data_IF_416665768189
#
_entry.id   IF_416665768189
#
_cell.length_a   1.000
_cell.length_b   1.000
_cell.length_c   1.000
_cell.angle_alpha   90.00
_cell.angle_beta   90.00
_cell.angle_gamma   90.00
#
_symmetry.space_group_name_H-M   'P 1'
#
loop_
_entity.id
_entity.type
_entity.pdbx_description
1 polymer ?
#
# COMPACT_ATOMS: atom_id res chain seq x y z
N UNK A 1 15.54 -19.31 1.84
CA UNK A 1 15.11 -18.70 2.54
C UNK A 1 13.49 -18.89 3.39
N UNK A 2 14.30 -19.37 4.49
CA UNK A 2 12.78 -19.83 5.70
C UNK A 2 12.11 -18.56 5.78
N UNK A 3 10.77 -18.86 6.65
CA UNK A 3 9.55 -18.02 6.66
C UNK A 3 10.02 -16.93 7.52
N UNK A 4 10.94 -17.16 8.42
CA UNK A 4 11.13 -15.78 9.45
C UNK A 4 12.19 -14.81 8.76
N UNK A 5 13.00 -15.08 7.84
CA UNK A 5 13.87 -14.20 7.03
C UNK A 5 12.84 -13.26 5.91
N UNK A 6 11.31 -14.26 5.54
CA UNK A 6 10.66 -13.66 4.96
C UNK A 6 9.65 -12.62 5.65
N UNK A 7 9.82 -12.98 6.71
CA UNK A 7 8.53 -11.79 7.39
C UNK A 7 9.36 -10.99 8.31
N UNK A 8 10.85 -11.02 7.92
CA UNK A 8 11.87 -9.75 8.58
C UNK A 8 11.42 -8.92 7.47
N UNK A 9 11.68 -9.47 6.40
CA UNK A 9 11.54 -8.57 4.78
C UNK A 9 10.31 -8.07 5.14
N UNK A 10 9.20 -8.40 4.54
CA UNK A 10 7.97 -8.16 4.83
C UNK A 10 7.86 -7.32 5.59
N UNK A 11 8.11 -7.15 6.88
CA UNK A 11 8.13 -6.02 8.07
C UNK A 11 8.69 -4.91 7.83
N UNK A 12 9.96 -5.33 7.36
CA UNK A 12 10.68 -3.82 6.67
C UNK A 12 9.62 -2.85 5.87
N UNK A 13 9.38 -3.60 4.87
CA UNK A 13 8.68 -3.24 3.35
C UNK A 13 7.31 -2.69 4.26
N UNK A 14 6.69 -3.61 4.72
CA UNK A 14 5.36 -2.91 5.65
C UNK A 14 5.70 -1.54 6.44
N UNK A 15 6.50 -1.80 7.17
CA UNK A 15 7.07 -0.32 7.93
C UNK A 15 6.84 0.95 7.11
N UNK A 16 7.96 0.88 6.16
CA UNK A 16 8.35 2.07 5.06
C UNK A 16 6.44 2.27 4.14
N UNK A 17 5.70 1.11 3.92
CA UNK A 17 4.80 1.46 3.11
C UNK A 17 3.26 2.80 4.66
N UNK A 18 3.31 1.69 5.45
CA UNK A 18 2.42 2.84 6.48
C UNK A 18 3.20 3.86 6.96
N UNK A 19 4.55 4.01 6.98
CA UNK A 19 5.32 5.27 7.94
C UNK A 19 5.21 6.52 6.35
N UNK A 20 4.74 5.86 5.24
CA UNK A 20 4.43 7.26 4.13
C UNK A 20 3.13 8.03 4.69
N UNK A 21 2.42 7.51 5.33
CA UNK A 21 1.25 8.06 5.88
C UNK A 21 1.13 8.23 7.06
N UNK A 22 1.62 7.23 8.45
CA UNK A 22 1.89 7.34 9.87
C UNK A 22 2.74 7.93 10.61
N UNK A 23 2.60 8.18 11.75
CA UNK A 23 3.92 8.18 12.34
C UNK A 23 4.75 6.78 12.59
N UNK A 24 5.67 6.85 12.81
CA UNK A 24 6.79 5.56 13.19
C UNK A 24 6.35 4.91 14.09
N UNK A 25 5.92 5.32 14.83
CA UNK A 25 5.18 4.17 16.08
C UNK A 25 3.64 3.57 15.76
N UNK A 26 2.84 4.17 14.73
CA UNK A 26 1.93 3.33 14.17
C UNK A 26 2.31 2.98 13.12
N UNK A 27 3.34 3.46 12.36
CA UNK A 27 3.36 2.70 11.44
C UNK A 27 4.18 0.58 11.63
N UNK A 28 4.90 0.79 13.04
CA UNK A 28 5.40 -0.41 13.71
C UNK A 28 3.91 -1.24 14.19
N UNK A 29 3.19 -0.62 14.50
CA UNK A 29 2.42 -0.94 15.08
C UNK A 29 1.52 -2.02 13.98
N UNK A 30 1.10 -0.94 12.64
CA UNK A 30 0.32 -1.80 11.77
C UNK A 30 1.25 -2.85 11.39
N UNK A 31 2.77 -2.60 11.30
CA UNK A 31 3.41 -4.11 10.98
C UNK A 31 3.54 -5.40 11.39
N UNK A 32 3.48 -4.74 12.81
CA UNK A 32 3.16 -5.76 14.26
C UNK A 32 1.71 -6.68 13.66
N UNK A 33 0.90 -5.83 13.80
CA UNK A 33 -0.55 -6.89 13.02
C UNK A 33 -0.76 -7.41 11.92
N UNK A 34 -0.05 -6.41 10.48
CA UNK A 34 0.13 -7.46 9.72
C UNK A 34 0.54 -8.88 9.78
N UNK A 35 1.79 -8.99 10.56
CA UNK A 35 2.58 -10.16 10.72
C UNK A 35 1.88 -11.08 11.37
N UNK A 36 1.15 -10.52 12.72
CA UNK A 36 0.10 -11.70 13.90
C UNK A 36 -1.03 -12.16 12.69
N UNK A 37 -1.93 -11.43 11.71
CA UNK A 37 -2.57 -11.93 11.03
C UNK A 37 -1.88 -13.03 9.77
N UNK A 38 -0.83 -12.66 9.03
CA UNK A 38 0.28 -13.67 8.14
C UNK A 38 0.39 -14.78 9.21
N UNK A 39 0.71 -14.82 10.15
CA UNK A 39 1.33 -16.11 11.65
C UNK A 39 -0.02 -16.97 11.04
N UNK A 40 -0.89 -16.35 12.02
CA UNK A 40 -2.46 -17.30 12.33
C UNK A 40 -3.16 -17.06 11.27
N UNK A 41 -3.55 -16.74 9.95
CA UNK A 41 -4.41 -17.25 9.00
C UNK A 41 -3.40 -17.49 7.84
N UNK A 42 -2.49 -17.60 7.77
CA UNK A 42 -1.54 -17.96 5.78
C UNK A 42 -0.40 -18.55 6.40
N UNK A 43 -0.32 -19.49 7.40
CA UNK A 43 0.50 -20.29 8.10
C UNK A 43 1.28 -21.05 7.10
N UNK A 44 0.43 -21.38 6.04
CA UNK A 44 0.72 -22.30 4.82
C UNK A 44 1.19 -21.63 3.90
N UNK A 45 1.16 -20.61 3.72
CA UNK A 45 2.12 -19.88 2.80
C UNK A 45 3.39 -18.91 3.07
N UNK A 46 4.61 -19.54 2.03
CA UNK A 46 5.96 -19.69 2.31
C UNK A 46 6.64 -18.72 1.49
N UNK A 47 6.00 -18.32 0.15
CA UNK A 47 6.60 -17.49 -0.59
C UNK A 47 6.31 -16.05 -0.35
N UNK A 48 7.85 -15.73 -0.72
CA UNK A 48 7.65 -14.08 -0.56
C UNK A 48 6.39 -13.64 -1.70
N UNK A 49 6.58 -14.11 -2.56
CA UNK A 49 5.83 -13.56 -4.02
C UNK A 49 4.68 -13.49 -3.43
N UNK A 50 3.96 -14.46 -3.00
CA UNK A 50 2.29 -15.00 -2.21
C UNK A 50 1.95 -13.99 -1.20
N UNK A 51 2.78 -13.79 -0.28
CA UNK A 51 2.94 -13.18 0.79
C UNK A 51 3.11 -11.56 0.98
N UNK A 52 3.96 -11.02 -0.16
CA UNK A 52 4.12 -9.32 -0.11
C UNK A 52 3.03 -8.72 -0.67
N UNK A 53 2.13 -9.07 -1.53
CA UNK A 53 0.95 -8.70 -2.31
C UNK A 53 -0.18 -8.98 -1.66
N UNK A 54 -0.79 -9.89 -0.39
CA UNK A 54 -1.20 -10.09 0.60
C UNK A 54 -1.16 -8.72 1.77
N UNK A 55 0.18 -8.80 2.66
CA UNK A 55 0.48 -7.90 3.42
C UNK A 55 0.27 -6.88 3.48
N UNK A 56 0.83 -6.52 2.03
CA UNK A 56 0.74 -4.70 1.80
C UNK A 56 -1.46 -4.16 1.77
N UNK A 57 -1.90 -5.63 0.87
CA UNK A 57 -3.49 -5.62 1.31
C UNK A 57 -3.67 -5.40 2.40
N UNK A 58 -3.69 -6.27 3.45
CA UNK A 58 -3.55 -6.37 4.91
C UNK A 58 -3.53 -5.23 5.18
N UNK A 59 -2.22 -4.39 5.10
CA UNK A 59 -1.50 -2.89 6.00
C UNK A 59 -2.78 -1.94 5.20
N UNK A 60 -2.85 -1.89 4.19
CA UNK A 60 -3.64 -0.88 3.68
C UNK A 60 -4.67 -0.60 4.55
N UNK A 61 -5.65 -1.63 5.16
CA UNK A 61 -7.03 -1.50 5.46
C UNK A 61 -6.53 -1.28 7.12
N UNK A 62 -5.19 -1.63 8.00
CA UNK A 62 -5.06 -1.36 8.77
C UNK A 62 -4.60 0.18 9.18
N UNK A 63 -3.55 0.84 7.91
CA UNK A 63 -3.60 2.14 7.79
C UNK A 63 -4.50 3.08 7.98
N UNK A 64 -5.16 2.75 7.05
CA UNK A 64 -7.00 3.57 7.16
C UNK A 64 -7.40 3.14 8.47
N UNK A 65 -7.63 2.14 9.20
CA UNK A 65 -8.21 2.25 10.49
C UNK A 65 -7.71 3.04 11.21
N UNK A 66 -6.27 3.06 11.21
CA UNK A 66 -5.52 3.91 12.55
C UNK A 66 -5.43 5.14 12.13
N UNK A 67 -6.01 6.01 10.95
CA UNK A 67 -6.07 7.31 10.21
C UNK A 67 -7.18 7.13 10.71
N UNK A 68 -8.59 6.64 10.51
CA UNK A 68 -9.63 6.95 11.05
C UNK A 68 -9.59 7.30 12.32
N UNK A 69 -9.06 6.33 13.40
CA UNK A 69 -8.75 6.48 14.95
C UNK A 69 -8.31 7.70 15.04
N UNK A 70 -7.07 8.22 14.70
CA UNK A 70 -6.57 9.22 14.63
C UNK A 70 -7.50 10.67 13.83
N UNK A 71 -8.02 10.70 13.63
CA UNK A 71 -8.96 11.66 13.36
C UNK A 71 -10.24 12.19 13.86
N UNK A 72 -10.58 11.22 14.44
CA UNK A 72 -11.32 10.60 15.98
C UNK A 72 -11.09 11.57 16.81
N UNK A 73 -9.78 11.00 17.62
CA UNK A 73 -9.25 11.56 18.43
C UNK A 73 -8.60 13.02 18.46
N UNK A 74 -8.83 13.97 17.20
CA UNK A 74 -8.31 15.09 16.97
C UNK A 74 -6.88 14.96 17.29
N UNK A 75 -5.93 14.41 17.07
CA UNK A 75 -5.00 13.98 16.80
C UNK A 75 -4.54 14.31 14.95
N UNK A 76 -4.81 15.61 14.75
CA UNK A 76 -4.79 15.43 13.08
C UNK A 76 -3.17 16.06 13.26
N UNK A 77 -2.37 14.72 12.96
CA UNK A 77 -1.39 14.60 12.71
C UNK A 77 -1.22 14.81 10.69
N UNK A 78 -1.05 16.05 10.15
CA UNK A 78 -0.37 16.11 9.24
C UNK A 78 1.35 15.61 9.52
N UNK A 79 1.76 14.02 9.27
CA UNK A 79 3.11 14.03 9.23
C UNK A 79 3.84 14.63 8.55
N UNK A 80 4.77 15.44 10.01
CA UNK A 80 5.82 16.05 9.03
C UNK A 80 7.16 16.01 8.80
N UNK A 81 7.44 16.24 7.84
CA UNK A 81 8.64 15.80 6.90
C UNK A 81 9.87 15.02 8.02
N UNK A 82 9.67 15.42 9.23
CA UNK A 82 11.13 15.22 10.11
C UNK A 82 10.29 14.12 11.12
N UNK A 83 9.41 13.99 11.04
CA UNK A 83 8.99 12.34 11.86
C UNK A 83 8.97 11.00 11.07
N UNK A 84 8.60 11.41 9.58
CA UNK A 84 9.15 10.25 8.46
C UNK A 84 10.48 9.61 8.89
N UNK A 85 10.73 8.41 9.07
CA UNK A 85 11.52 7.45 9.99
C UNK A 85 12.28 7.50 8.68
N UNK A 86 12.95 8.41 7.98
CA UNK A 86 14.78 7.66 7.55
C UNK A 86 15.13 6.78 8.01
N UNK A 87 14.56 5.89 7.30
CA UNK A 87 15.41 4.37 7.87
C UNK A 87 16.59 4.66 7.42
N UNK A 88 17.20 4.28 8.66
CA UNK A 88 18.43 5.08 9.32
C UNK A 88 20.18 5.14 8.83
N UNK A 89 19.87 5.20 7.07
CA UNK A 89 20.76 5.52 6.38
C UNK A 89 20.51 6.36 4.96
N UNK A 90 20.88 7.58 4.21
CA UNK A 90 20.45 7.63 3.64
C UNK A 90 20.36 6.69 2.32
N UNK A 91 19.41 6.86 1.52
CA UNK A 91 19.82 5.86 0.15
C UNK A 91 20.97 6.47 -0.88
N UNK A 92 21.97 5.32 -1.17
CA UNK A 92 22.98 5.48 -2.02
C UNK A 92 22.26 6.25 -2.74
N UNK A 93 22.98 7.46 -3.56
CA UNK A 93 22.52 8.17 -4.78
C UNK A 93 21.92 7.03 -5.76
N UNK A 94 22.33 6.20 -6.17
CA UNK A 94 22.35 5.17 -7.49
C UNK A 94 21.13 4.52 -6.96
N UNK A 95 20.90 3.77 -5.71
CA UNK A 95 19.54 3.71 -5.56
C UNK A 95 18.00 4.81 -5.50
N UNK A 96 18.74 6.24 -4.92
CA UNK A 96 17.74 7.22 -5.09
C UNK A 96 17.37 7.73 -5.99
N UNK A 97 18.28 7.54 -7.52
CA UNK A 97 18.42 7.88 -9.06
C UNK A 97 17.03 6.79 -9.68
N UNK A 98 17.41 5.44 -9.05
CA UNK A 98 16.59 4.39 -9.62
C UNK A 98 14.76 4.29 -8.86
N UNK A 99 14.96 4.87 -8.03
CA UNK A 99 13.49 5.42 -7.84
C UNK A 99 12.82 6.15 -8.03
N UNK A 100 13.63 7.38 -7.84
CA UNK A 100 12.96 8.49 -8.64
C UNK A 100 12.45 8.37 -9.87
N UNK A 101 13.31 7.14 -10.72
CA UNK A 101 12.78 6.76 -12.00
C UNK A 101 11.35 5.94 -12.17
N UNK A 102 11.56 5.14 -11.18
CA UNK A 102 10.50 3.95 -11.34
C UNK A 102 8.89 5.26 -10.95
N UNK A 103 9.21 6.22 -10.10
CA UNK A 103 8.29 6.94 -9.42
C UNK A 103 7.50 7.64 -10.98
N UNK A 104 8.70 8.10 -11.64
CA UNK A 104 8.26 9.47 -12.49
C UNK A 104 7.73 8.42 -13.67
N UNK A 105 8.04 7.34 -14.01
CA UNK A 105 7.92 6.25 -14.84
C UNK A 105 5.90 5.69 -14.35
N UNK A 106 5.57 5.54 -13.00
CA UNK A 106 4.32 5.23 -12.28
C UNK A 106 3.99 6.39 -12.63
N UNK A 107 3.77 7.84 -12.35
CA UNK A 107 3.01 8.77 -12.10
C UNK A 107 2.87 8.76 -13.86
N UNK A 108 3.84 8.73 -14.79
CA UNK A 108 3.20 9.01 -16.75
C UNK A 108 2.30 7.96 -16.99
N UNK A 109 2.65 6.32 -15.90
CA UNK A 109 1.74 5.16 -16.51
C UNK A 109 -0.04 5.77 -16.16
N UNK A 110 0.18 6.41 -14.64
CA UNK A 110 -1.21 7.19 -14.51
C UNK A 110 -1.62 7.80 -14.77
N UNK A 111 -1.14 9.10 -15.59
CA UNK A 111 -1.25 10.55 -15.71
C UNK A 111 -2.08 9.36 -17.55
N UNK A 112 -1.28 8.58 -18.33
CA UNK A 112 -1.89 7.89 -18.94
C UNK A 112 -3.33 7.15 -18.92
N UNK A 113 -3.73 6.82 -17.70
CA UNK A 113 -4.85 6.17 -17.76
C UNK A 113 -6.21 7.01 -17.97
N UNK A 114 -7.28 6.15 -18.21
CA UNK A 114 -8.65 7.16 -18.00
C UNK A 114 -9.37 7.56 -16.60
N UNK A 115 -9.98 7.97 -16.59
CA UNK A 115 -10.05 9.01 -15.28
C UNK A 115 -10.75 7.79 -14.40
N UNK A 116 -11.91 6.81 -14.79
CA UNK A 116 -12.19 5.84 -13.63
C UNK A 116 -11.22 5.08 -13.16
N UNK A 117 -10.19 5.06 -13.94
CA UNK A 117 -9.12 3.98 -13.33
C UNK A 117 -8.50 4.63 -12.29
N UNK A 118 -8.03 6.33 -12.91
CA UNK A 118 -7.37 7.18 -11.80
C UNK A 118 -8.26 7.53 -10.50
N UNK A 119 -9.17 7.73 -10.24
CA UNK A 119 -10.23 7.25 -9.63
C UNK A 119 -9.83 6.54 -8.60
N UNK A 120 -10.34 4.89 -9.39
CA UNK A 120 -10.38 4.02 -8.56
C UNK A 120 -8.86 3.86 -7.92
N UNK A 121 -7.50 3.98 -8.45
CA UNK A 121 -6.19 3.96 -7.73
C UNK A 121 -6.26 4.57 -6.59
N UNK A 122 -6.23 5.83 -6.52
CA UNK A 122 -6.40 7.04 -5.97
C UNK A 122 -7.12 6.70 -4.69
N UNK A 123 -8.71 5.86 -4.51
CA UNK A 123 -8.78 5.17 -3.63
C UNK A 123 -8.59 4.23 -2.99
N UNK A 124 -8.16 3.47 -3.40
CA UNK A 124 -7.11 2.14 -3.25
C UNK A 124 -5.89 2.56 -2.16
N UNK A 125 -5.35 3.75 -2.95
CA UNK A 125 -3.89 4.01 -2.32
C UNK A 125 -4.81 4.46 -0.86
N UNK A 126 -5.45 5.34 -0.98
CA UNK A 126 -6.17 6.05 0.15
C UNK A 126 -6.85 5.38 1.77
N UNK A 127 -6.70 3.94 0.84
CA UNK A 127 -7.05 2.77 1.94
C UNK A 127 -8.57 2.85 2.06
N UNK A 128 -9.43 2.94 1.41
CA UNK A 128 -10.94 2.70 1.30
C UNK A 128 -11.21 0.95 0.75
N UNK A 129 -12.08 0.15 1.41
CA UNK A 129 -12.32 -1.11 0.93
C UNK A 129 -13.12 -0.96 -0.28
N UNK A 130 -13.09 -2.03 -1.15
CA UNK A 130 -14.16 -2.37 -1.87
C UNK A 130 -15.39 -1.62 -2.14
N UNK A 131 -16.22 -2.30 -1.01
CA UNK A 131 -17.63 -2.24 -0.55
C UNK A 131 -17.38 -0.48 0.05
N UNK A 132 -16.29 0.35 0.38
CA UNK A 132 -16.16 1.87 0.31
C UNK A 132 -16.03 2.98 -1.51
N UNK A 133 -15.23 1.95 -1.86
CA UNK A 133 -15.09 2.37 -3.26
C UNK A 133 -16.58 2.56 -4.37
N UNK A 134 -16.94 0.96 -3.88
CA UNK A 134 -18.33 1.25 -5.13
C UNK A 134 -19.45 2.01 -4.74
N UNK A 135 -19.38 2.43 -3.59
CA UNK A 135 -20.63 3.36 -2.81
C UNK A 135 -19.94 5.10 -3.61
N UNK A 136 -18.63 4.95 -3.32
CA UNK A 136 -18.14 6.62 -3.86
C UNK A 136 -18.69 6.32 -5.57
N UNK A 137 -17.97 5.65 -6.09
CA UNK A 137 -17.93 5.64 -7.68
C UNK A 137 -19.51 5.10 -8.32
N UNK A 138 -20.37 5.11 -7.42
CA UNK A 138 -21.76 4.40 -7.41
C UNK A 138 -21.83 3.27 -8.79
N UNK A 139 -21.53 1.99 -8.34
CA UNK A 139 -21.23 0.94 -9.16
C UNK A 139 -22.01 0.15 -8.71
N UNK A 140 -22.90 -0.25 -9.64
CA UNK A 140 -24.02 -1.23 -9.35
C UNK A 140 -23.70 -2.30 -8.48
N UNK A 141 -22.93 -3.07 -8.63
CA UNK A 141 -21.95 -4.46 -8.09
C UNK A 141 -20.57 -4.99 -7.90
N UNK A 142 -20.30 -5.32 -6.64
CA UNK A 142 -18.95 -5.84 -6.60
C UNK A 142 -18.27 -6.61 -7.62
N UNK A 143 -19.39 -7.11 -8.15
CA UNK A 143 -18.48 -8.06 -9.47
C UNK A 143 -17.93 -6.87 -10.79
N UNK A 144 -18.54 -5.86 -10.92
CA UNK A 144 -18.51 -4.93 -11.81
C UNK A 144 -17.08 -4.42 -11.35
N UNK A 145 -17.39 -3.90 -10.02
CA UNK A 145 -16.27 -3.39 -9.67
C UNK A 145 -15.09 -4.06 -9.81
N UNK A 146 -14.66 -5.31 -9.15
CA UNK A 146 -13.74 -6.31 -9.68
C UNK A 146 -13.14 -6.23 -10.99
N UNK A 147 -14.02 -6.17 -11.87
CA UNK A 147 -13.97 -6.12 -13.38
C UNK A 147 -13.03 -4.82 -13.75
N UNK A 148 -13.34 -3.86 -12.93
CA UNK A 148 -12.98 -2.51 -13.69
C UNK A 148 -11.69 -2.84 -13.12
N UNK A 149 -11.03 -2.91 -11.80
CA UNK A 149 -10.21 -3.54 -11.10
C UNK A 149 -9.14 -4.28 -11.94
N UNK A 150 -9.59 -5.42 -11.95
CA UNK A 150 -8.72 -6.04 -13.05
C UNK A 150 -8.01 -5.55 -14.01
N UNK A 151 -9.14 -4.55 -15.08
CA UNK A 151 -9.02 -4.46 -16.58
C UNK A 151 -7.98 -2.99 -16.31
N UNK A 152 -8.46 -2.29 -14.94
CA UNK A 152 -7.44 -0.70 -14.83
C UNK A 152 -5.88 -1.18 -14.68
N UNK A 153 -5.95 -2.50 -13.66
CA UNK A 153 -4.26 -2.87 -13.66
C UNK A 153 -3.99 -3.49 -14.26
N UNK A 154 -4.28 -3.88 -15.52
CA UNK A 154 -3.75 -4.52 -16.68
C UNK A 154 -3.81 -3.20 -17.98
N UNK A 155 -4.20 -2.25 -17.64
CA UNK A 155 -3.96 -1.31 -18.41
C UNK A 155 -2.73 -0.06 -17.80
N UNK A 156 -2.51 -0.39 -16.63
CA UNK A 156 -0.95 -0.08 -15.72
C UNK A 156 0.10 -1.00 -15.86
N UNK A 157 -0.08 -2.05 -15.81
CA UNK A 157 1.11 -3.12 -16.58
C UNK A 157 1.63 -3.03 -17.63
N UNK A 158 0.68 -2.61 -18.63
CA UNK A 158 0.73 -2.43 -20.02
C UNK A 158 1.53 -1.52 -20.60
N UNK A 159 1.11 -0.09 -19.43
CA UNK A 159 1.79 1.13 -19.61
C UNK A 159 3.23 1.13 -19.39
N UNK A 160 2.95 0.44 -18.18
CA UNK A 160 4.67 0.06 -17.43
C UNK A 160 5.92 -0.85 -18.18
N UNK A 161 5.25 -1.62 -18.47
CA UNK A 161 6.18 -2.12 -19.66
C UNK A 161 6.33 -2.10 -21.31
N UNK A 162 5.42 -0.90 -21.48
CA UNK A 162 5.79 -0.38 -22.85
C UNK A 162 7.38 0.23 -22.98
#
# INVERSE_FOLDING_TARGET
MDRDQILGRLRERIVRFAASTLAKDAAEDVAQEVLLVLHQKYSAVDSIEDLLPLSLEIARFKIWGARRKSVRRGENTAVSVDDLPLAGSAPDPLEATERRERIENLEAALKGLGHRCRELFRLKLEGYSFAEIRKRLKVESMNTLYTWDFRCRKQLAEKLNA
#
